data_IF_152760900647
#
_entry.id   IF_152760900647
#
_cell.length_a   1.000
_cell.length_b   1.000
_cell.length_c   1.000
_cell.angle_alpha   90.00
_cell.angle_beta   90.00
_cell.angle_gamma   90.00
#
_symmetry.space_group_name_H-M   'P 1'
#
loop_
_entity.id
_entity.type
_entity.pdbx_description
1 polymer ?
#
# COMPACT_ATOMS: atom_id res chain seq x y z
N UNK A 1 15.15 -2.44 0.42
CA UNK A 1 13.74 -3.43 -0.16
C UNK A 1 13.00 -2.39 0.08
N UNK A 2 12.67 -1.55 1.87
CA UNK A 2 11.36 -1.37 1.98
C UNK A 2 10.69 -0.01 1.34
N UNK A 3 11.88 0.75 0.60
CA UNK A 3 11.49 1.85 -0.52
C UNK A 3 10.83 1.32 -1.45
N UNK A 4 11.29 0.53 -2.27
CA UNK A 4 11.12 -0.29 -3.84
C UNK A 4 9.28 -0.63 -3.01
N UNK A 5 9.27 -1.22 -1.82
CA UNK A 5 8.08 -2.15 -1.76
C UNK A 5 7.10 -0.94 -1.56
N UNK A 6 7.00 -0.04 -0.80
CA UNK A 6 6.24 1.21 -0.46
C UNK A 6 5.97 1.98 -1.75
N UNK A 7 6.82 2.00 -3.03
CA UNK A 7 6.69 2.80 -4.19
C UNK A 7 5.31 2.00 -5.11
N UNK A 8 5.73 0.32 -4.96
CA UNK A 8 4.97 -0.65 -5.32
C UNK A 8 3.52 -0.23 -4.92
N UNK A 9 3.20 -0.30 -3.83
CA UNK A 9 2.11 -0.04 -3.09
C UNK A 9 1.69 1.68 -2.86
N UNK A 10 1.95 2.46 -3.86
CA UNK A 10 1.34 3.61 -4.30
C UNK A 10 0.15 3.42 -4.67
N UNK A 11 -0.09 2.84 -5.20
CA UNK A 11 -1.60 1.91 -5.61
C UNK A 11 -2.52 0.56 -4.79
N UNK A 12 -3.18 0.51 -4.26
CA UNK A 12 -3.60 -0.76 -3.42
C UNK A 12 -3.04 -2.15 -4.40
N UNK A 13 -2.68 -3.07 -4.21
CA UNK A 13 -2.20 -4.30 -4.84
C UNK A 13 -2.44 -5.48 -3.71
N UNK A 14 -2.36 -6.57 -4.47
CA UNK A 14 -2.27 -8.05 -3.73
C UNK A 14 -1.13 -8.11 -3.70
N UNK A 15 -0.91 -9.14 -2.58
CA UNK A 15 0.99 -9.74 -2.37
C UNK A 15 1.43 -10.94 -3.52
N UNK A 16 0.18 -11.74 -4.04
CA UNK A 16 1.21 -12.20 -5.50
C UNK A 16 1.36 -11.31 -6.43
N UNK A 17 0.69 -10.29 -6.69
CA UNK A 17 1.09 -9.23 -7.82
C UNK A 17 2.56 -8.49 -7.57
N UNK A 18 2.21 -7.94 -6.34
CA UNK A 18 3.80 -7.47 -5.14
C UNK A 18 5.02 -8.62 -5.56
N UNK A 19 4.42 -9.46 -5.04
CA UNK A 19 5.77 -10.64 -5.22
C UNK A 19 6.46 -10.66 -6.27
N UNK A 20 5.44 -10.85 -7.80
CA UNK A 20 5.66 -10.89 -8.85
C UNK A 20 6.40 -9.50 -9.39
N UNK A 21 5.48 -8.25 -9.52
CA UNK A 21 6.75 -7.38 -9.82
C UNK A 21 8.56 -6.89 -8.85
N UNK A 22 8.10 -7.46 -7.29
CA UNK A 22 9.48 -7.24 -6.55
C UNK A 22 10.51 -8.58 -6.81
N UNK A 23 10.12 -9.82 -7.77
CA UNK A 23 10.59 -10.92 -7.73
C UNK A 23 11.26 -11.55 -6.66
N UNK A 24 10.09 -11.37 -5.89
CA UNK A 24 9.94 -11.86 -4.07
C UNK A 24 8.76 -13.08 -3.52
N UNK A 25 9.47 -13.82 -2.66
CA UNK A 25 8.74 -14.91 -2.34
C UNK A 25 7.42 -13.98 -1.87
N UNK A 26 5.99 -14.61 -1.76
CA UNK A 26 4.58 -14.19 -1.34
C UNK A 26 4.75 -14.22 0.27
N UNK A 27 5.29 -15.13 0.74
CA UNK A 27 5.39 -15.60 2.34
C UNK A 27 6.25 -14.78 2.98
N UNK A 28 7.07 -14.36 1.93
CA UNK A 28 8.24 -13.30 2.72
C UNK A 28 8.13 -11.63 2.68
N UNK A 29 6.86 -11.89 1.54
CA UNK A 29 6.33 -10.51 1.39
C UNK A 29 5.10 -10.12 2.52
N UNK A 30 4.18 -11.33 3.04
CA UNK A 30 3.04 -11.19 3.95
C UNK A 30 3.97 -11.08 5.34
N UNK A 31 4.87 -11.18 5.41
CA UNK A 31 6.03 -11.25 6.86
C UNK A 31 5.99 -9.99 6.91
N UNK A 32 6.55 -9.45 5.64
CA UNK A 32 7.69 -8.13 5.43
C UNK A 32 6.21 -7.16 5.86
N UNK A 33 5.29 -7.31 4.92
CA UNK A 33 3.98 -6.53 4.90
C UNK A 33 3.03 -6.18 6.42
N UNK A 34 3.18 -7.54 7.38
CA UNK A 34 3.20 -7.42 8.51
C UNK A 34 4.04 -6.46 9.54
N UNK A 35 5.10 -6.51 9.41
CA UNK A 35 5.82 -5.75 10.20
C UNK A 35 6.02 -4.45 10.04
N UNK A 36 5.89 -4.01 8.76
CA UNK A 36 5.32 -2.62 8.36
C UNK A 36 4.02 -1.75 8.54
N UNK A 37 2.96 -2.54 8.43
CA UNK A 37 1.80 -2.69 9.36
C UNK A 37 1.69 -2.08 10.72
N UNK A 38 2.32 -2.88 11.23
CA UNK A 38 2.95 -3.28 13.05
C UNK A 38 3.42 -1.50 13.28
N UNK A 39 3.93 -0.91 12.40
CA UNK A 39 5.26 0.41 12.36
C UNK A 39 3.96 0.90 11.64
N UNK A 40 2.85 1.06 11.23
CA UNK A 40 1.63 2.03 10.91
C UNK A 40 2.25 2.41 9.21
N UNK A 41 2.63 2.05 8.68
CA UNK A 41 3.39 2.61 7.04
C UNK A 41 2.26 1.94 6.06
N UNK A 42 2.08 0.52 6.13
CA UNK A 42 0.88 0.18 5.52
C UNK A 42 -0.46 -0.97 6.43
N UNK A 43 -1.23 -1.06 5.60
CA UNK A 43 -2.26 -1.63 6.03
C UNK A 43 -3.51 -2.18 5.02
N UNK A 44 -4.17 -2.75 5.56
CA UNK A 44 -5.37 -3.72 4.87
C UNK A 44 -6.39 -2.69 4.36
N UNK A 45 -6.95 -2.98 2.87
CA UNK A 45 -7.91 -1.65 2.04
C UNK A 45 -8.71 -1.82 2.87
N UNK A 46 -9.07 -2.75 3.54
CA UNK A 46 -10.97 -2.77 3.57
C UNK A 46 -10.71 -3.03 5.03
N UNK A 47 -10.19 -2.98 6.40
CA UNK A 47 -9.77 -3.07 7.61
C UNK A 47 -10.43 -1.51 8.06
N UNK A 48 -9.96 -0.47 7.73
CA UNK A 48 -11.31 0.72 7.95
C UNK A 48 -11.55 1.86 6.93
N UNK A 49 -12.19 1.68 6.17
CA UNK A 49 -13.46 2.36 5.43
C UNK A 49 -14.72 2.36 5.86
N UNK A 50 -15.04 3.31 6.80
CA UNK A 50 -16.54 3.50 7.29
C UNK A 50 -17.80 3.63 5.94
N UNK A 51 -17.11 3.60 5.21
CA UNK A 51 -17.91 3.32 3.89
C UNK A 51 -19.02 2.04 3.09
N UNK A 52 -17.84 1.17 4.19
CA UNK A 52 -17.84 -0.45 3.90
C UNK A 52 -19.62 -0.69 5.00
N UNK A 53 -19.60 -0.31 5.40
CA UNK A 53 -21.15 -0.44 6.30
C UNK A 53 -22.25 -0.19 4.99
N UNK A 54 -22.47 0.38 4.84
CA UNK A 54 -23.59 0.62 3.58
C UNK A 54 -23.42 0.53 1.83
N UNK A 55 -23.12 -0.36 1.59
CA UNK A 55 -22.55 -1.11 0.01
C UNK A 55 -21.38 -0.34 -0.67
N UNK A 56 -21.03 -1.25 -1.16
CA UNK A 56 -19.82 -1.10 -2.92
C UNK A 56 -20.02 -0.15 -3.54
N UNK A 57 -21.30 0.35 -3.52
CA UNK A 57 -21.88 0.94 -4.77
C UNK A 57 -20.97 2.46 -5.19
N UNK A 58 -20.30 3.04 -4.30
CA UNK A 58 -19.50 4.52 -4.99
C UNK A 58 -17.73 4.44 -4.88
N UNK A 59 -17.37 3.16 -4.14
CA UNK A 59 -15.65 3.44 -3.60
C UNK A 59 -14.96 3.25 -5.27
N UNK A 60 -13.98 3.83 -5.60
CA UNK A 60 -13.04 3.83 -6.85
C UNK A 60 -12.09 2.41 -6.31
N UNK A 61 -12.73 1.84 -5.42
CA UNK A 61 -12.35 0.28 -5.38
C UNK A 61 -12.83 -0.59 -5.46
N UNK A 62 -14.19 -0.30 -5.44
CA UNK A 62 -15.30 -1.51 -6.02
C UNK A 62 -15.15 -2.57 -6.32
N UNK A 63 -14.56 -2.44 -7.42
CA UNK A 63 -13.98 -4.24 -8.71
C UNK A 63 -13.14 -4.55 -7.46
N UNK A 64 -12.68 -4.25 -6.05
CA UNK A 64 -11.86 -5.18 -5.44
C UNK A 64 -12.48 -5.32 -3.80
N UNK A 65 -13.37 -4.86 -3.93
CA UNK A 65 -14.66 -5.46 -2.58
C UNK A 65 -15.14 -6.39 -2.83
N UNK A 66 -14.36 -7.13 -1.68
CA UNK A 66 -14.97 -8.78 -1.61
C UNK A 66 -16.55 -8.48 -0.65
N UNK A 67 -17.44 -8.87 -2.01
CA UNK A 67 -18.81 -9.00 -1.59
C UNK A 67 -19.23 -9.34 -0.67
N UNK A 68 -19.89 -8.96 0.30
CA UNK A 68 -20.10 -9.60 1.57
C UNK A 68 -20.67 -11.38 1.59
N UNK A 69 -20.00 -11.79 1.85
CA UNK A 69 -19.76 -13.55 1.64
C UNK A 69 -19.04 -14.58 0.59
N UNK A 70 -17.96 -13.47 0.19
CA UNK A 70 -16.79 -14.13 -0.47
C UNK A 70 -15.72 -14.59 0.40
N UNK A 71 -15.56 -15.89 0.51
CA UNK A 71 -14.17 -16.27 1.03
C UNK A 71 -13.09 -16.03 -0.19
N UNK A 72 -13.14 -14.69 -0.74
CA UNK A 72 -11.88 -14.62 -1.52
C UNK A 72 -10.83 -14.05 -0.30
N UNK A 73 -9.74 -14.11 0.10
CA UNK A 73 -8.79 -13.68 0.45
C UNK A 73 -7.90 -12.83 -0.34
N UNK A 74 -8.25 -11.86 -0.51
CA UNK A 74 -8.05 -11.14 -1.66
C UNK A 74 -7.37 -10.16 -0.47
N UNK A 75 -6.28 -10.63 -0.27
CA UNK A 75 -5.49 -9.34 0.88
C UNK A 75 -4.61 -8.87 -0.16
N UNK A 76 -5.52 -7.02 -0.03
CA UNK A 76 -5.14 -5.66 -1.11
C UNK A 76 -4.32 -5.46 0.33
N UNK A 77 -3.74 -4.61 0.01
CA UNK A 77 -2.20 -4.00 0.56
C UNK A 77 -2.63 -2.32 0.47
N UNK A 78 -2.84 -1.42 1.09
CA UNK A 78 -2.40 -0.02 0.56
C UNK A 78 -1.60 1.03 1.66
N UNK A 79 -0.89 1.40 1.21
CA UNK A 79 -0.34 2.53 1.89
C UNK A 79 -1.04 3.84 3.08
N UNK A 80 -0.97 3.91 4.06
CA UNK A 80 -1.33 4.72 5.09
C UNK A 80 -0.67 6.54 4.53
N UNK A 81 -1.26 7.27 5.59
CA UNK A 81 -0.65 8.81 5.23
C UNK A 81 0.66 8.48 5.48
N UNK A 82 1.75 7.87 6.63
CA UNK A 82 2.90 7.39 7.24
C UNK A 82 3.70 7.18 6.28
N UNK A 83 2.84 6.05 5.61
CA UNK A 83 3.62 5.23 4.46
C UNK A 83 3.70 5.67 3.00
N UNK A 84 2.80 6.77 2.75
CA UNK A 84 3.05 7.97 1.29
C UNK A 84 3.82 8.78 1.59
N UNK A 85 3.88 9.30 3.09
CA UNK A 85 4.97 10.26 3.38
C UNK A 85 6.57 9.61 3.32
N UNK A 86 6.94 8.30 3.99
CA UNK A 86 7.71 7.68 3.74
C UNK A 86 8.40 7.50 2.59
N UNK A 87 7.23 6.98 1.39
CA UNK A 87 7.73 6.70 -0.15
C UNK A 87 7.68 8.32 -0.90
N UNK A 88 7.16 9.37 -0.43
CA UNK A 88 7.55 10.27 -1.41
C UNK A 88 9.39 10.99 -0.48
N UNK A 89 9.04 10.83 0.05
CA UNK A 89 10.53 11.22 0.79
C UNK A 89 12.53 10.27 0.31
N UNK A 90 11.64 9.05 0.33
CA UNK A 90 12.76 8.27 -0.49
C UNK A 90 13.34 8.77 -1.32
N UNK A 91 11.52 8.39 -2.67
CA UNK A 91 12.06 9.66 -3.44
C UNK A 91 12.54 10.80 -4.42
N UNK A 92 12.73 11.53 -3.36
CA UNK A 92 13.66 12.65 -3.15
C UNK A 92 14.58 12.41 -2.75
N UNK A 93 15.23 11.44 -1.75
CA UNK A 93 16.15 11.29 -2.13
C UNK A 93 16.88 10.53 -2.99
N UNK A 94 16.45 9.88 -3.98
CA UNK A 94 16.72 8.64 -5.07
C UNK A 94 16.62 9.73 -6.51
N UNK A 95 15.72 10.41 -6.81
CA UNK A 95 15.55 11.46 -7.35
C UNK A 95 16.87 12.48 -7.64
N UNK A 96 17.70 13.01 -6.73
CA UNK A 96 18.50 13.74 -6.56
C UNK A 96 18.03 15.30 -6.46
N UNK A 97 16.66 15.72 -6.32
CA UNK A 97 16.14 16.35 -6.00
C UNK A 97 16.64 17.54 -5.31
N UNK A 98 17.39 17.86 -5.19
CA UNK A 98 17.98 19.26 -4.68
C UNK A 98 17.41 20.25 -5.07
N UNK A 99 16.25 20.43 -4.10
CA UNK A 99 15.48 21.84 -4.50
C UNK A 99 16.23 22.75 -4.44
N UNK A 100 17.07 23.47 -4.46
CA UNK A 100 17.72 24.74 -4.03
C UNK A 100 16.50 25.45 -3.49
N UNK A 101 16.52 25.99 -1.63
CA UNK A 101 15.61 26.45 -0.90
C UNK A 101 15.88 28.05 -1.99
N UNK A 102 15.16 28.94 -2.39
CA UNK A 102 15.54 30.33 -2.10
C UNK A 102 15.69 30.81 -1.01
N UNK A 103 16.87 31.41 -0.84
CA UNK A 103 17.34 32.30 0.42
C UNK A 103 17.12 33.91 -0.37
N UNK A 104 15.86 33.90 0.78
CA UNK A 104 15.59 35.79 0.56
C UNK A 104 15.31 35.87 1.79
#
# INVERSE_FOLDING_TARGET
MTSKLLRELARPSKVSELAGRLGEEADFLRSFLTVLESSGYVGRAYDRSPTCSSGCGGCAVANLCPARGSQTDLEVWRLTEKGRKAAERDDLRHTGAVKQLPTS
#
